data_IF_737457081445
#
_entry.id   IF_737457081445
#
_cell.length_a   1.000
_cell.length_b   1.000
_cell.length_c   1.000
_cell.angle_alpha   90.00
_cell.angle_beta   90.00
_cell.angle_gamma   90.00
#
_symmetry.space_group_name_H-M   'P 1'
#
loop_
_entity.id
_entity.type
_entity.pdbx_description
1 polymer ?
#
# COMPACT_ATOMS: atom_id res chain seq x y z
N UNK A 1 -20.06 13.54 36.41
CA UNK A 1 -18.99 14.17 36.05
C UNK A 1 -18.18 13.27 35.03
N UNK A 2 -17.67 11.84 35.14
CA UNK A 2 -16.65 10.95 34.60
C UNK A 2 -17.33 10.41 33.87
N UNK A 3 -18.66 10.54 33.46
CA UNK A 3 -19.56 9.88 32.07
C UNK A 3 -19.28 11.09 30.88
N UNK A 4 -19.24 12.40 31.37
CA UNK A 4 -18.96 13.08 29.91
C UNK A 4 -17.42 13.12 29.32
N UNK A 5 -16.23 12.62 30.21
CA UNK A 5 -15.26 12.73 30.03
C UNK A 5 -14.99 11.45 29.10
N UNK A 6 -15.43 10.25 29.35
CA UNK A 6 -15.70 9.16 28.59
C UNK A 6 -16.18 9.17 27.38
N UNK A 7 -17.42 9.76 27.31
CA UNK A 7 -17.90 10.04 25.88
C UNK A 7 -17.29 11.06 24.31
N UNK A 8 -16.46 11.73 25.90
CA UNK A 8 -16.11 12.66 24.95
C UNK A 8 -14.69 12.01 24.06
N UNK A 9 -14.02 11.47 25.03
CA UNK A 9 -12.79 10.33 24.52
C UNK A 9 -13.10 9.66 23.70
N UNK A 10 -14.23 8.53 23.93
CA UNK A 10 -14.84 7.71 22.96
C UNK A 10 -15.24 8.84 21.51
N UNK A 11 -16.05 9.68 21.44
CA UNK A 11 -16.70 10.61 20.21
C UNK A 11 -14.98 10.84 19.37
N UNK A 12 -14.18 11.53 20.38
CA UNK A 12 -12.91 11.84 19.44
C UNK A 12 -11.75 10.72 18.65
N UNK A 13 -11.88 9.53 19.40
CA UNK A 13 -11.64 8.41 18.51
C UNK A 13 -12.37 7.58 17.51
N UNK A 14 -13.68 7.22 17.86
CA UNK A 14 -14.31 7.38 16.42
C UNK A 14 -14.44 7.91 14.79
N UNK A 15 -14.02 9.47 15.25
CA UNK A 15 -14.21 10.22 14.16
C UNK A 15 -12.27 10.13 13.66
N UNK A 16 -11.38 10.12 14.55
CA UNK A 16 -9.72 9.94 14.14
C UNK A 16 -10.17 8.15 13.08
N UNK A 17 -10.46 7.30 13.67
CA UNK A 17 -10.62 6.06 13.05
C UNK A 17 -11.53 5.80 12.08
N UNK A 18 -12.57 6.57 12.14
CA UNK A 18 -13.61 6.89 10.94
C UNK A 18 -12.98 7.91 9.71
N UNK A 19 -12.27 8.68 10.29
CA UNK A 19 -11.92 9.07 9.08
C UNK A 19 -10.37 8.83 8.27
N UNK A 20 -9.47 7.93 9.07
CA UNK A 20 -8.09 6.98 8.34
C UNK A 20 -9.25 5.76 7.23
N UNK A 21 -10.15 5.40 8.16
CA UNK A 21 -10.84 4.11 7.25
C UNK A 21 -11.65 4.67 6.09
N UNK A 22 -12.30 5.47 6.44
CA UNK A 22 -12.86 6.61 4.93
C UNK A 22 -11.74 7.18 4.11
N UNK A 23 -10.56 7.20 4.56
CA UNK A 23 -9.49 7.53 3.43
C UNK A 23 -9.47 6.03 2.70
N UNK A 24 -8.84 5.01 3.42
CA UNK A 24 -8.61 3.49 2.66
C UNK A 24 -9.54 3.33 2.42
N UNK A 25 -11.20 3.19 2.41
CA UNK A 25 -11.88 2.58 1.69
C UNK A 25 -12.34 3.23 0.22
N UNK A 26 -11.58 4.12 -0.03
CA UNK A 26 -11.24 5.35 -1.06
C UNK A 26 -10.51 4.21 -2.10
N UNK A 27 -9.39 3.46 -1.67
CA UNK A 27 -9.23 2.52 -2.27
C UNK A 27 -9.48 1.16 -1.88
N UNK A 28 -9.72 0.25 -1.01
CA UNK A 28 -9.72 -0.72 -0.64
C UNK A 28 -11.14 -1.39 -0.44
N UNK A 29 -11.57 -1.65 -1.70
CA UNK A 29 -13.64 -2.01 -1.15
C UNK A 29 -13.65 -2.93 0.15
N UNK A 30 -14.84 -2.49 0.22
CA UNK A 30 -15.55 -3.17 1.72
C UNK A 30 -14.58 -2.96 3.27
N UNK A 31 -13.32 -2.10 3.05
CA UNK A 31 -12.76 -1.91 4.27
C UNK A 31 -13.27 -1.17 5.32
N UNK A 32 -13.59 -1.91 6.90
CA UNK A 32 -14.44 -1.32 7.82
C UNK A 32 -13.13 -1.47 9.01
N UNK A 33 -12.27 -1.33 8.90
CA UNK A 33 -11.27 -0.86 9.74
C UNK A 33 -11.43 -1.73 10.86
N UNK A 34 -10.98 -3.01 11.04
CA UNK A 34 -11.31 -4.21 12.04
C UNK A 34 -12.31 -3.44 13.24
N UNK A 35 -13.22 -2.89 12.52
CA UNK A 35 -14.76 -2.90 13.49
C UNK A 35 -15.21 -4.29 13.63
N UNK A 36 -15.62 -5.35 12.81
CA UNK A 36 -16.15 -6.71 12.66
C UNK A 36 -15.94 -8.00 13.43
N UNK A 37 -15.97 -8.13 13.85
CA UNK A 37 -16.37 -9.83 14.25
C UNK A 37 -15.36 -10.48 13.23
N UNK A 38 -14.83 -10.37 12.05
CA UNK A 38 -14.12 -10.89 10.87
C UNK A 38 -13.22 -9.54 10.50
N UNK A 39 -12.26 -9.08 11.06
CA UNK A 39 -10.82 -8.85 11.17
C UNK A 39 -9.84 -9.42 10.14
N UNK A 40 -10.07 -10.80 9.87
CA UNK A 40 -9.50 -10.81 8.36
C UNK A 40 -10.10 -10.71 7.31
N UNK A 41 -11.33 -10.35 7.27
CA UNK A 41 -11.54 -9.92 5.70
C UNK A 41 -10.93 -8.54 5.91
N UNK A 42 -10.51 -7.55 6.43
CA UNK A 42 -10.10 -6.31 6.36
C UNK A 42 -8.70 -6.30 5.83
N UNK A 43 -8.34 -7.18 6.94
CA UNK A 43 -6.35 -7.40 6.53
C UNK A 43 -6.60 -7.93 4.59
N UNK A 44 -7.55 -8.84 4.68
CA UNK A 44 -7.73 -10.02 3.18
C UNK A 44 -7.65 -8.57 2.30
N UNK A 45 -8.52 -7.92 2.51
CA UNK A 45 -8.82 -7.11 1.47
C UNK A 45 -7.81 -5.72 1.18
N UNK A 46 -7.00 -4.95 2.32
CA UNK A 46 -5.89 -4.54 1.82
C UNK A 46 -5.19 -5.40 1.09
N UNK A 47 -4.34 -6.57 1.55
CA UNK A 47 -3.24 -7.33 0.95
C UNK A 47 -3.93 -7.64 -0.74
N UNK A 48 -4.95 -8.22 -0.74
CA UNK A 48 -5.82 -8.36 -2.22
C UNK A 48 -5.52 -6.57 -2.92
N UNK A 49 -6.02 -5.72 -2.52
CA UNK A 49 -5.94 -4.38 -3.36
C UNK A 49 -4.42 -4.14 -3.39
N UNK A 50 -3.41 -4.49 -2.30
CA UNK A 50 -1.85 -4.27 -2.43
C UNK A 50 -1.56 -5.08 -4.04
N UNK A 51 -1.98 -6.27 -4.03
CA UNK A 51 -1.81 -7.53 -5.50
C UNK A 51 -2.32 -6.90 -6.48
N UNK A 52 -3.51 -6.10 -6.29
CA UNK A 52 -3.92 -5.73 -7.52
C UNK A 52 -3.30 -4.28 -7.99
N UNK A 53 -2.76 -3.40 -7.23
CA UNK A 53 -1.95 -2.43 -7.72
C UNK A 53 -0.84 -2.70 -8.05
N UNK A 54 0.18 -3.76 -7.48
CA UNK A 54 0.87 -4.07 -7.51
C UNK A 54 1.39 -4.65 -9.03
N UNK A 55 0.49 -5.48 -9.35
CA UNK A 55 0.40 -5.98 -10.57
C UNK A 55 -0.13 -4.58 -11.69
N UNK A 56 -1.11 -3.90 -11.54
CA UNK A 56 -1.08 -2.64 -12.47
C UNK A 56 0.19 -1.83 -12.67
N UNK A 57 0.64 -1.80 -11.38
CA UNK A 57 2.10 -0.84 -11.73
C UNK A 57 2.77 -1.60 -12.41
N UNK A 58 3.31 -3.41 -12.30
CA UNK A 58 3.82 -4.32 -12.43
C UNK A 58 3.93 -3.57 -14.63
N UNK A 59 2.50 -3.41 -14.68
CA UNK A 59 2.39 -3.95 -16.60
C UNK A 59 2.66 -2.60 -17.25
N UNK A 60 2.42 -1.79 -16.32
CA UNK A 60 2.83 -0.08 -16.74
C UNK A 60 4.16 -0.17 -16.68
N UNK A 61 4.97 -0.64 -15.52
CA UNK A 61 6.75 -0.98 -15.91
C UNK A 61 7.01 -1.49 -16.79
N UNK A 62 6.21 -2.40 -17.37
CA UNK A 62 6.61 -3.59 -18.57
C UNK A 62 6.72 -2.60 -19.92
N UNK A 63 5.36 -1.98 -19.99
CA UNK A 63 5.34 -1.27 -21.47
C UNK A 63 6.19 0.17 -21.13
N UNK A 64 6.93 0.66 -20.04
CA UNK A 64 7.93 1.66 -20.04
C UNK A 64 9.37 0.73 -20.89
N UNK A 65 9.46 -0.88 -20.42
CA UNK A 65 10.97 -0.95 -20.78
C UNK A 65 10.86 -1.62 -22.32
N UNK A 66 9.15 -1.98 -22.55
CA UNK A 66 8.86 -2.01 -23.78
C UNK A 66 9.43 -1.02 -24.53
N UNK A 67 8.97 0.39 -24.22
CA UNK A 67 9.19 1.94 -25.22
C UNK A 67 10.66 2.24 -24.99
N UNK A 68 11.69 1.92 -24.15
CA UNK A 68 12.85 1.81 -23.89
C UNK A 68 13.44 1.19 -24.63
N UNK A 69 13.28 0.10 -25.05
CA UNK A 69 13.79 -0.75 -26.25
C UNK A 69 13.59 -0.13 -27.58
N UNK A 70 12.34 0.12 -27.87
CA UNK A 70 11.97 0.46 -29.22
C UNK A 70 12.70 2.00 -29.66
N UNK A 71 12.62 2.92 -28.69
CA UNK A 71 13.42 3.79 -28.33
C UNK A 71 15.28 3.91 -28.32
N UNK A 72 15.21 2.88 -28.53
CA UNK A 72 16.87 2.80 -28.02
C UNK A 72 17.17 3.91 -27.00
N UNK A 73 16.38 3.84 -25.60
CA UNK A 73 16.77 4.07 -24.84
C UNK A 73 16.79 3.00 -23.16
N UNK A 74 18.46 2.95 -23.24
CA UNK A 74 18.69 1.78 -22.35
C UNK A 74 18.59 2.65 -21.02
N UNK A 75 18.62 3.61 -20.61
CA UNK A 75 18.69 4.32 -18.99
C UNK A 75 16.97 4.13 -19.10
N UNK A 76 16.06 3.93 -19.73
CA UNK A 76 14.55 3.89 -19.46
C UNK A 76 14.11 2.22 -19.53
N UNK A 77 14.85 1.57 -20.31
CA UNK A 77 15.35 -0.16 -19.97
C UNK A 77 15.27 -0.52 -18.72
N UNK A 78 15.93 -0.25 -18.91
CA UNK A 78 17.29 -0.60 -17.22
C UNK A 78 16.23 -0.13 -15.97
N UNK A 79 15.89 1.32 -15.68
CA UNK A 79 15.45 1.84 -14.84
C UNK A 79 13.76 0.99 -14.49
N UNK A 80 13.50 0.77 -15.69
CA UNK A 80 12.15 -0.35 -15.76
C UNK A 80 12.07 -1.22 -14.90
N UNK A 81 13.08 -1.95 -15.81
CA UNK A 81 13.77 -3.55 -14.66
C UNK A 81 13.77 -3.65 -13.67
N UNK A 82 14.70 -2.38 -12.83
CA UNK A 82 14.53 -2.76 -11.82
C UNK A 82 13.24 -2.49 -10.79
N UNK A 83 12.25 -1.38 -11.70
CA UNK A 83 11.41 -1.56 -10.84
C UNK A 83 10.45 -2.47 -10.88
N UNK A 84 10.04 -3.38 -12.35
CA UNK A 84 10.00 -4.25 -11.93
C UNK A 84 9.95 -5.69 -11.07
N UNK A 85 11.35 -5.71 -11.16
CA UNK A 85 11.81 -6.78 -9.82
C UNK A 85 11.72 -5.98 -8.25
N UNK A 86 11.56 -4.83 -8.46
CA UNK A 86 10.74 -4.27 -7.16
C UNK A 86 9.66 -4.93 -6.49
N UNK A 87 9.11 -4.28 -7.79
CA UNK A 87 7.59 -5.06 -7.68
C UNK A 87 7.20 -6.70 -7.66
N UNK A 88 8.16 -7.31 -8.59
CA UNK A 88 7.58 -8.84 -7.88
C UNK A 88 8.33 -9.09 -6.74
N UNK A 89 9.38 -8.78 -6.05
CA UNK A 89 9.59 -8.96 -4.55
C UNK A 89 8.44 -8.30 -3.78
N UNK A 90 7.89 -7.12 -3.87
CA UNK A 90 6.87 -6.80 -2.98
C UNK A 90 5.73 -7.41 -2.95
N UNK A 91 4.98 -8.32 -4.30
CA UNK A 91 4.30 -9.06 -4.34
C UNK A 91 4.47 -10.83 -3.69
N UNK A 92 5.66 -10.57 -3.84
CA UNK A 92 6.04 -12.16 -3.37
C UNK A 92 6.02 -11.83 -1.82
N UNK A 93 6.11 -10.40 -0.63
CA UNK A 93 6.14 -10.23 0.13
C UNK A 93 4.85 -10.64 0.92
N UNK A 94 4.14 -9.83 0.31
CA UNK A 94 2.49 -10.08 0.40
C UNK A 94 1.49 -11.62 0.24
N UNK A 95 2.28 -12.20 -1.02
CA UNK A 95 1.84 -13.57 -0.76
C UNK A 95 2.27 -14.29 0.44
N UNK A 96 3.65 -14.44 0.97
CA UNK A 96 4.25 -14.62 2.17
C UNK A 96 3.66 -14.32 2.79
N UNK A 97 2.74 -13.33 3.45
CA UNK A 97 2.22 -12.85 4.18
C UNK A 97 1.02 -13.18 4.47
N UNK A 98 0.32 -13.60 3.57
CA UNK A 98 -0.87 -14.64 3.90
C UNK A 98 -1.01 -15.96 4.39
N UNK A 99 0.48 -16.28 4.27
CA UNK A 99 0.51 -18.02 4.37
C UNK A 99 1.33 -18.15 6.21
N UNK A 100 1.21 -16.86 6.67
CA UNK A 100 2.29 -17.08 8.17
C UNK A 100 1.22 -16.61 9.28
N UNK A 101 -0.14 -16.40 8.69
CA UNK A 101 -1.33 -16.20 9.44
C UNK A 101 -2.12 -17.15 10.39
N UNK A 102 -1.64 -17.50 11.65
CA UNK A 102 -2.40 -18.47 12.05
C UNK A 102 -3.30 -17.76 12.65
N UNK A 103 -4.51 -18.64 12.51
CA UNK A 103 -6.27 -18.17 12.76
C UNK A 103 -6.17 -17.47 14.87
N UNK A 104 -5.30 -18.06 15.54
CA UNK A 104 -5.30 -17.51 16.40
C UNK A 104 -4.92 -15.94 17.14
N UNK A 105 -4.03 -15.32 16.01
CA UNK A 105 -3.52 -13.81 16.37
C UNK A 105 -4.49 -12.96 16.33
N UNK A 106 -5.58 -13.06 15.82
CA UNK A 106 -6.50 -11.87 15.56
C UNK A 106 -7.67 -12.28 16.90
N UNK A 107 -7.53 -13.09 17.63
CA UNK A 107 -8.43 -13.74 18.83
C UNK A 107 -8.04 -12.27 20.32
N UNK A 108 -6.75 -11.84 20.02
CA UNK A 108 -6.21 -11.36 21.23
C UNK A 108 -5.85 -10.07 20.90
N UNK A 109 -5.95 -9.42 19.65
CA UNK A 109 -6.04 -7.85 19.69
C UNK A 109 -6.55 -7.15 20.16
N UNK A 110 -6.11 -5.85 20.76
CA UNK A 110 -6.66 -4.88 21.33
C UNK A 110 -7.18 -3.77 20.54
N UNK A 111 -7.98 -2.87 21.12
CA UNK A 111 -8.70 -2.18 20.64
C UNK A 111 -7.54 -1.02 20.29
N UNK A 112 -6.21 -1.04 20.81
CA UNK A 112 -5.52 0.16 20.70
C UNK A 112 -4.45 -0.45 19.16
N UNK A 113 -4.48 -1.94 19.33
CA UNK A 113 -3.41 -2.48 17.91
C UNK A 113 -4.55 -2.30 17.04
N UNK A 114 -5.22 -2.13 17.01
CA UNK A 114 -6.36 -2.02 15.70
C UNK A 114 -6.47 -0.96 14.98
N UNK A 115 -6.47 0.40 16.27
CA UNK A 115 -6.22 1.67 15.67
C UNK A 115 -4.86 1.69 15.16
N UNK A 116 -3.46 1.03 15.96
CA UNK A 116 -2.36 1.17 14.72
C UNK A 116 -2.13 0.24 13.99
N UNK A 117 -3.18 -0.69 13.50
CA UNK A 117 -3.23 -1.85 11.87
C UNK A 117 -3.94 -0.91 11.57
N UNK A 118 -4.38 0.27 11.34
CA UNK A 118 -5.31 1.14 10.73
C UNK A 118 -4.66 2.20 9.83
N UNK A 119 -3.32 2.76 10.95
CA UNK A 119 -2.31 3.72 10.66
C UNK A 119 -1.57 3.33 9.66
N UNK A 120 -1.34 1.53 9.61
CA UNK A 120 -0.26 1.04 8.70
C UNK A 120 -0.68 0.77 7.57
N UNK A 121 -2.37 0.28 7.50
CA UNK A 121 -2.76 0.08 5.95
C UNK A 121 -2.98 1.67 5.51
N UNK A 122 -2.81 2.13 6.34
CA UNK A 122 -3.54 4.11 5.51
C UNK A 122 -2.00 4.68 4.88
N UNK A 123 -0.41 4.25 5.50
CA UNK A 123 0.66 4.54 4.85
C UNK A 123 0.63 3.73 3.36
N UNK A 124 0.47 2.46 3.65
CA UNK A 124 0.79 1.51 2.50
C UNK A 124 -0.14 1.87 1.50
N UNK A 125 -1.20 1.96 1.67
CA UNK A 125 -2.31 2.36 0.45
C UNK A 125 -2.38 4.08 -0.04
N UNK A 126 -2.11 5.03 0.82
CA UNK A 126 -1.70 5.78 0.29
C UNK A 126 -0.68 6.21 -0.42
N UNK A 127 0.91 5.67 -0.37
CA UNK A 127 1.86 5.56 -0.94
C UNK A 127 1.42 4.96 -2.52
N UNK A 128 1.02 4.15 -1.95
CA UNK A 128 0.97 3.15 -3.75
C UNK A 128 0.54 4.11 -4.69
N UNK A 129 -0.86 4.72 -3.93
CA UNK A 129 -1.94 5.51 -4.89
C UNK A 129 -1.06 7.21 -5.30
N UNK A 130 -0.01 7.04 -4.70
CA UNK A 130 0.54 8.11 -4.72
C UNK A 130 1.97 7.79 -6.13
N UNK A 131 2.31 6.42 -5.80
CA UNK A 131 2.90 6.02 -7.46
C UNK A 131 2.31 5.45 -8.43
N UNK A 132 1.21 5.44 -7.66
CA UNK A 132 -0.02 5.18 -8.94
C UNK A 132 0.20 6.34 -9.92
N UNK A 133 -0.04 7.50 -9.49
CA UNK A 133 -0.20 9.00 -9.95
C UNK A 133 1.03 9.50 -10.73
N UNK A 134 2.37 8.82 -10.03
CA UNK A 134 3.37 9.31 -10.13
C UNK A 134 3.83 8.68 -11.52
N UNK A 135 3.68 7.39 -11.82
CA UNK A 135 3.35 6.78 -12.86
C UNK A 135 2.64 7.02 -13.87
N UNK A 136 1.23 7.56 -14.05
CA UNK A 136 0.46 7.90 -14.65
C UNK A 136 1.29 9.07 -15.94
N UNK A 137 1.99 10.18 -15.03
CA UNK A 137 3.32 11.42 -15.38
C UNK A 137 3.84 10.74 -16.01
N UNK A 138 4.76 9.87 -15.33
CA UNK A 138 5.90 9.23 -16.33
C UNK A 138 5.66 8.76 -17.56
N UNK A 139 4.75 7.75 -17.73
CA UNK A 139 3.95 7.51 -19.09
C UNK A 139 3.84 8.46 -20.18
N UNK A 140 3.09 9.77 -19.84
CA UNK A 140 2.74 10.85 -20.07
C UNK A 140 4.00 11.79 -21.16
N UNK A 141 5.13 11.92 -20.17
CA UNK A 141 6.07 12.36 -20.16
C UNK A 141 7.13 11.42 -20.89
N UNK A 142 7.34 10.25 -20.60
CA UNK A 142 7.66 9.31 -22.08
C UNK A 142 7.73 8.92 -23.34
N UNK A 143 5.92 9.44 -23.40
CA UNK A 143 5.02 9.53 -24.78
C UNK A 143 6.03 10.74 -25.55
N UNK A 144 5.98 11.86 -24.66
CA UNK A 144 5.96 13.06 -25.09
C UNK A 144 7.46 13.88 -25.26
N UNK A 145 8.27 12.70 -25.05
CA UNK A 145 9.79 12.77 -24.75
C UNK A 145 10.30 14.07 -23.75
N UNK A 146 9.32 14.29 -22.72
CA UNK A 146 9.13 15.07 -21.90
C UNK A 146 10.71 15.43 -21.12
N UNK A 147 10.97 16.79 -20.28
CA UNK A 147 12.33 16.42 -19.57
C UNK A 147 12.40 15.75 -18.51
N UNK A 148 11.04 16.22 -17.48
CA UNK A 148 11.41 15.31 -16.61
C UNK A 148 11.05 13.87 -16.43
N UNK A 149 11.37 13.07 -16.94
CA UNK A 149 11.44 11.20 -17.45
C UNK A 149 12.23 11.18 -16.05
N UNK A 150 13.45 11.42 -16.55
CA UNK A 150 14.23 10.91 -15.34
C UNK A 150 14.18 11.46 -13.94
N UNK A 151 13.71 12.74 -13.15
CA UNK A 151 13.30 12.64 -11.52
C UNK A 151 12.09 11.99 -11.84
N UNK A 152 11.09 11.68 -12.94
CA UNK A 152 9.98 10.46 -12.19
C UNK A 152 9.87 9.30 -12.48
N UNK A 153 11.43 8.91 -12.74
CA UNK A 153 11.51 7.66 -12.57
C UNK A 153 12.05 7.46 -11.49
N UNK A 154 12.98 8.34 -10.75
CA UNK A 154 13.36 8.10 -9.61
C UNK A 154 12.33 8.60 -8.54
N UNK A 155 11.30 9.20 -8.72
CA UNK A 155 10.21 9.20 -7.60
C UNK A 155 9.15 7.88 -7.74
N UNK A 156 9.04 6.85 -9.28
CA UNK A 156 8.54 5.63 -9.00
C UNK A 156 8.93 4.95 -7.95
N UNK A 157 10.61 4.66 -8.82
CA UNK A 157 11.29 3.77 -7.86
C UNK A 157 11.46 4.20 -5.89
N UNK A 158 11.33 4.95 -5.93
CA UNK A 158 11.49 5.57 -4.38
C UNK A 158 10.31 4.87 -4.12
N UNK A 159 9.41 5.52 -4.89
CA UNK A 159 7.93 5.28 -3.97
C UNK A 159 7.69 3.75 -3.83
N UNK A 160 7.86 2.83 -4.74
CA UNK A 160 7.62 1.56 -4.72
C UNK A 160 8.72 1.14 -3.51
N UNK A 161 9.48 1.18 -3.17
CA UNK A 161 10.48 0.72 -2.05
C UNK A 161 9.85 1.76 -0.54
N UNK A 162 9.23 2.66 -0.41
CA UNK A 162 8.55 3.34 0.42
C UNK A 162 7.30 2.82 0.85
N UNK A 163 6.48 2.15 -0.09
CA UNK A 163 5.52 1.46 0.25
C UNK A 163 5.56 -0.08 0.38
N UNK A 164 6.53 -0.64 -0.03
CA UNK A 164 6.82 -1.93 0.39
C UNK A 164 7.92 -1.74 1.77
N UNK A 165 8.59 -1.06 2.36
CA UNK A 165 8.53 -0.49 3.83
C UNK A 165 7.36 -0.67 4.51
N UNK A 166 6.53 0.21 4.07
CA UNK A 166 5.47 0.70 5.11
C UNK A 166 5.13 -0.94 5.05
N UNK A 167 4.14 -1.91 4.10
CA UNK A 167 4.26 -3.00 4.42
C UNK A 167 4.75 -4.17 5.29
N UNK A 168 6.26 -4.12 5.26
CA UNK A 168 7.28 -4.77 6.18
C UNK A 168 6.88 -4.29 7.45
N UNK A 169 7.07 -3.02 8.01
CA UNK A 169 6.86 -2.21 9.30
C UNK A 169 5.16 -3.28 9.43
N UNK A 170 4.32 -2.92 8.52
CA UNK A 170 2.63 -3.41 9.28
C UNK A 170 2.79 -5.14 9.84
N UNK A 171 3.92 -5.78 8.62
CA UNK A 171 3.64 -7.28 8.88
C UNK A 171 4.57 -7.35 10.15
N UNK A 172 5.81 -6.85 10.73
CA UNK A 172 6.25 -7.29 11.83
C UNK A 172 5.38 -6.80 12.81
N UNK A 173 4.44 -5.90 12.73
CA UNK A 173 3.34 -5.23 13.80
C UNK A 173 2.30 -6.66 14.26
N UNK A 174 1.71 -6.89 13.07
CA UNK A 174 0.94 -8.04 12.78
C UNK A 174 1.55 -9.27 13.60
N UNK A 175 3.06 -9.57 13.32
CA UNK A 175 3.56 -10.69 13.51
C UNK A 175 4.21 -10.72 15.17
N UNK A 176 3.62 -9.34 15.81
CA UNK A 176 3.92 -8.91 17.06
C UNK A 176 2.75 -9.11 18.21
N UNK A 177 1.91 -9.69 17.54
CA UNK A 177 0.40 -10.07 18.25
C UNK A 177 0.35 -11.30 18.75
N UNK A 178 0.82 -11.21 20.16
CA UNK A 178 1.08 -12.51 21.01
C UNK A 178 -0.75 -13.32 22.03
#
# INVERSE_FOLDING_TARGET
MVEIITGALIGYRIVKDAKFVMSIAKYVKNYQGYDTKDNKEDDRAVRNWIMESTNGLRTHTVNLMETGYRNDDDNLEREAKIMMDNLDLFKNEVNLASTKEAKSVWTKVSDEDFDNLVEFDLKVVEEIGKVEKIMAELEIEVTSDGENKTKLLGEVKSGITVARNHFIERMQFVGGFK
#
